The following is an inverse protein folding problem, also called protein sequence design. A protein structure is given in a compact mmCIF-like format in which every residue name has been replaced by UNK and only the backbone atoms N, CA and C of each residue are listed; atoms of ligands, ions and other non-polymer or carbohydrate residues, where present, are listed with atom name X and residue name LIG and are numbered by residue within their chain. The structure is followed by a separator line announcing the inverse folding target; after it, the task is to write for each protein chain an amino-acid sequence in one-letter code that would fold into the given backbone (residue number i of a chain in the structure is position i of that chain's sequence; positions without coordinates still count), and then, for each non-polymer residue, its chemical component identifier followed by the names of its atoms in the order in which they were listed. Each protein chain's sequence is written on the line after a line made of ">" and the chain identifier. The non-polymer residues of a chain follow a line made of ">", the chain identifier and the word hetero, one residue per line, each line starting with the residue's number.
data_IF_669852813924
#
_entry.id   IF_669852813924
#
_cell.length_a   1.000
_cell.length_b   1.000
_cell.length_c   1.000
_cell.angle_alpha   90.00
_cell.angle_beta   90.00
_cell.angle_gamma   90.00
#
_symmetry.space_group_name_H-M   'P 1'
#
loop_
_entity.id
_entity.type
_entity.pdbx_description
1 polymer ?
#
# COMPACT_ATOMS: atom_id res chain seq x y z
N UNK A 1 -44.97 -74.72 -19.84
CA UNK A 1 -46.12 -74.57 -18.62
C UNK A 1 -45.34 -73.24 -18.00
N UNK A 2 -44.83 -72.42 -18.44
CA UNK A 2 -46.16 -71.44 -18.77
C UNK A 2 -46.56 -70.87 -17.27
N UNK A 3 -46.71 -69.54 -16.73
CA UNK A 3 -47.25 -68.83 -16.36
C UNK A 3 -46.65 -67.94 -14.49
N UNK A 4 -45.79 -66.49 -14.83
CA UNK A 4 -46.46 -65.86 -14.71
C UNK A 4 -46.27 -65.33 -13.06
N UNK A 5 -45.60 -64.34 -12.48
CA UNK A 5 -46.27 -62.97 -12.07
C UNK A 5 -45.41 -63.02 -10.89
N UNK A 6 -44.86 -61.64 -9.91
CA UNK A 6 -45.02 -60.24 -10.22
C UNK A 6 -43.76 -59.26 -9.84
N UNK A 7 -43.37 -58.56 -10.74
CA UNK A 7 -43.14 -56.96 -9.60
C UNK A 7 -41.97 -57.01 -8.83
N UNK A 8 -41.03 -56.36 -9.23
CA UNK A 8 -40.81 -54.96 -9.19
C UNK A 8 -39.78 -54.47 -8.08
N UNK A 9 -38.81 -54.29 -7.89
CA UNK A 9 -37.89 -53.11 -6.93
C UNK A 9 -36.75 -52.74 -7.46
N UNK A 10 -36.71 -52.21 -7.88
CA UNK A 10 -35.16 -51.27 -8.74
C UNK A 10 -35.62 -49.93 -7.17
N UNK A 11 -35.08 -50.50 -6.51
CA UNK A 11 -34.86 -48.66 -5.46
C UNK A 11 -33.78 -48.33 -6.16
N UNK A 12 -33.99 -46.88 -7.13
CA UNK A 12 -32.93 -45.63 -7.24
C UNK A 12 -32.92 -45.40 -5.75
N UNK A 13 -31.64 -45.38 -5.35
CA UNK A 13 -31.12 -44.49 -4.15
C UNK A 13 -30.49 -43.28 -4.58
N UNK A 14 -31.48 -42.39 -4.89
CA UNK A 14 -30.79 -40.73 -5.48
C UNK A 14 -30.50 -40.40 -3.79
N UNK A 15 -29.99 -40.46 -3.53
CA UNK A 15 -29.11 -39.93 -2.57
C UNK A 15 -29.33 -37.84 -2.85
N UNK A 16 -30.18 -37.87 -2.10
CA UNK A 16 -30.68 -35.89 -2.10
C UNK A 16 -28.26 -35.36 -1.40
N UNK A 17 -28.21 -35.07 -2.26
CA UNK A 17 -26.75 -34.05 -1.69
C UNK A 17 -27.44 -32.70 -1.77
N UNK A 18 -27.58 -32.71 -0.26
CA UNK A 18 -27.89 -30.81 -0.09
C UNK A 18 -26.66 -30.24 -0.66
N UNK A 19 -26.98 -29.41 -1.89
CA UNK A 19 -26.01 -28.57 -2.51
C UNK A 19 -26.92 -27.60 -1.53
N UNK A 20 -25.40 -27.57 -0.22
CA UNK A 20 -25.19 -25.69 0.05
C UNK A 20 -24.70 -25.10 -0.55
N UNK A 21 -25.44 -24.61 -1.50
CA UNK A 21 -24.96 -23.55 -1.79
C UNK A 21 -24.57 -22.22 -0.90
N UNK A 22 -23.37 -22.62 -0.65
CA UNK A 22 -22.82 -21.06 0.14
C UNK A 22 -22.99 -20.77 -0.87
N UNK A 23 -23.39 -19.26 -0.89
CA UNK A 23 -24.14 -18.17 -1.48
C UNK A 23 -22.48 -17.21 -0.92
N UNK A 24 -21.21 -18.13 -1.51
CA UNK A 24 -19.86 -16.86 -1.35
C UNK A 24 -20.32 -15.88 -1.93
N UNK A 25 -20.56 -14.77 -1.31
CA UNK A 25 -20.95 -13.34 -2.05
C UNK A 25 -19.21 -13.09 -2.55
N UNK A 26 -18.72 -13.33 -3.77
CA UNK A 26 -17.61 -13.26 -4.56
C UNK A 26 -17.01 -11.45 -4.13
N UNK A 27 -15.90 -11.22 -3.63
CA UNK A 27 -15.84 -10.03 -3.05
C UNK A 27 -16.07 -9.09 -3.66
N UNK A 28 -16.63 -8.34 -4.34
CA UNK A 28 -17.23 -7.18 -5.45
C UNK A 28 -15.53 -6.50 -5.63
N UNK A 29 -15.28 -6.27 -4.86
CA UNK A 29 -14.13 -5.13 -4.57
C UNK A 29 -12.86 -5.46 -4.55
N UNK A 30 -12.63 -6.60 -3.88
CA UNK A 30 -11.10 -7.42 -4.03
C UNK A 30 -10.66 -7.55 -5.34
N UNK A 31 -9.71 -7.12 -5.55
CA UNK A 31 -8.60 -7.11 -6.39
C UNK A 31 -7.28 -7.31 -6.74
N UNK A 32 -7.05 -7.21 -7.78
CA UNK A 32 -5.04 -8.23 -7.90
C UNK A 32 -4.67 -7.17 -9.23
N UNK A 33 -3.03 -6.66 -8.83
CA UNK A 33 -2.38 -6.28 -10.05
C UNK A 33 -1.04 -7.34 -9.87
N UNK A 34 -0.56 -7.92 -10.83
CA UNK A 34 0.30 -9.17 -11.10
C UNK A 34 0.23 -9.74 -9.82
N UNK A 35 1.30 -9.60 -9.05
CA UNK A 35 1.17 -10.36 -8.21
C UNK A 35 1.00 -9.89 -6.63
N UNK A 36 0.40 -8.49 -6.78
CA UNK A 36 0.12 -7.75 -5.73
C UNK A 36 -1.75 -8.07 -5.50
N UNK A 37 -1.94 -8.06 -4.02
CA UNK A 37 -3.24 -8.27 -3.64
C UNK A 37 -3.62 -7.14 -3.36
N UNK A 38 -4.61 -6.06 -3.48
CA UNK A 38 -5.66 -5.14 -3.17
C UNK A 38 -6.91 -5.31 -2.62
N UNK A 39 -6.16 -5.05 -0.92
CA UNK A 39 -7.30 -4.71 0.12
C UNK A 39 -7.49 -3.39 0.33
N UNK A 40 -8.33 -3.14 1.66
CA UNK A 40 -8.68 -2.17 1.87
C UNK A 40 -7.49 -1.72 2.60
N UNK A 41 -6.97 0.09 2.70
CA UNK A 41 -7.93 1.19 1.72
C UNK A 41 -7.63 1.23 0.28
N UNK A 42 -6.82 0.11 -0.04
CA UNK A 42 -6.56 0.35 -1.60
C UNK A 42 -7.43 -0.12 -2.45
N UNK A 43 -7.46 0.60 -3.88
CA UNK A 43 -8.26 -0.47 -4.67
C UNK A 43 -8.27 0.56 -6.26
N UNK A 44 -8.41 -0.26 -7.30
CA UNK A 44 -8.32 -0.09 -8.46
C UNK A 44 -9.66 0.59 -9.28
N UNK A 45 -10.79 -0.08 -8.57
CA UNK A 45 -12.01 -0.24 -8.69
C UNK A 45 -12.65 0.76 -8.44
N UNK A 46 -13.09 1.86 -9.03
CA UNK A 46 -14.21 2.75 -8.77
C UNK A 46 -14.99 2.20 -7.84
N UNK A 47 -15.92 3.36 -7.02
CA UNK A 47 -16.23 2.67 -5.53
C UNK A 47 -15.81 1.93 -4.87
N UNK A 48 -14.56 1.24 -5.10
CA UNK A 48 -13.74 0.05 -4.02
C UNK A 48 -12.86 0.94 -3.16
N UNK A 49 -12.31 0.66 -1.98
CA UNK A 49 -11.65 1.38 -0.95
C UNK A 49 -12.01 2.32 0.16
N UNK A 50 -11.43 2.98 0.06
CA UNK A 50 -11.38 3.81 1.10
C UNK A 50 -11.23 5.24 0.11
N UNK A 51 -12.55 6.14 0.02
CA UNK A 51 -12.66 7.21 -0.85
C UNK A 51 -11.23 8.31 -0.86
N UNK A 52 -10.27 8.41 0.71
CA UNK A 52 -8.78 9.49 0.75
C UNK A 52 -7.64 9.00 -0.03
N UNK A 53 -8.28 7.54 -1.07
CA UNK A 53 -7.28 6.72 -1.01
C UNK A 53 -7.72 6.11 -3.17
N UNK A 54 -8.72 7.18 -3.41
CA UNK A 54 -9.36 7.04 -4.91
C UNK A 54 -8.15 7.90 -5.37
N UNK A 55 -8.03 7.12 -6.75
CA UNK A 55 -7.43 7.43 -7.78
C UNK A 55 -5.63 7.58 -7.20
N UNK A 56 -5.49 6.57 -6.07
CA UNK A 56 -3.84 6.90 -5.87
C UNK A 56 -3.08 5.76 -6.66
N UNK A 57 -3.91 4.40 -7.06
CA UNK A 57 -2.92 3.15 -7.33
C UNK A 57 -3.78 2.90 -8.71
N UNK A 58 -2.60 2.76 -9.67
CA UNK A 58 -3.81 2.26 -11.01
C UNK A 58 -2.78 1.18 -11.60
N UNK A 59 -3.23 0.05 -12.03
CA UNK A 59 -2.96 -1.22 -12.70
C UNK A 59 -2.39 -0.79 -14.25
N UNK A 60 -1.43 -1.11 -14.78
CA UNK A 60 -1.35 -1.02 -16.01
C UNK A 60 0.19 -1.92 -16.70
N UNK A 61 -0.84 -2.95 -17.35
CA UNK A 61 0.28 -4.41 -17.91
C UNK A 61 0.43 -5.09 -16.54
N UNK A 62 -0.75 -5.10 -15.58
CA UNK A 62 0.10 -6.09 -14.22
C UNK A 62 1.25 -5.29 -13.68
N UNK A 63 1.50 -4.42 -13.48
CA UNK A 63 2.60 -3.25 -12.56
C UNK A 63 0.85 -2.53 -12.11
N UNK A 64 1.60 -2.54 -10.57
CA UNK A 64 0.76 -1.50 -10.10
C UNK A 64 1.94 -0.16 -9.79
N UNK A 65 0.96 0.90 -9.93
CA UNK A 65 1.76 1.98 -9.99
C UNK A 65 0.87 3.01 -9.28
N UNK A 66 1.65 3.79 -8.25
CA UNK A 66 1.22 4.65 -7.45
C UNK A 66 1.66 5.76 -8.05
N UNK A 67 0.48 7.25 -8.19
CA UNK A 67 1.11 8.09 -8.84
C UNK A 67 0.07 9.32 -7.93
N UNK A 68 1.19 10.51 -7.67
CA UNK A 68 1.41 11.60 -7.14
C UNK A 68 1.98 12.74 -8.32
N UNK A 69 1.74 13.87 -7.49
CA UNK A 69 2.37 15.35 -8.06
C UNK A 69 3.66 15.08 -8.56
N UNK A 70 4.75 14.42 -7.75
CA UNK A 70 6.02 14.35 -7.81
C UNK A 70 6.45 13.20 -9.23
N UNK A 71 5.57 12.39 -9.57
CA UNK A 71 5.58 11.39 -10.02
C UNK A 71 4.76 10.18 -9.98
N UNK A 72 5.13 9.12 -10.91
CA UNK A 72 4.54 7.58 -10.88
C UNK A 72 6.03 6.89 -10.42
N UNK A 73 5.18 5.86 -9.57
CA UNK A 73 6.59 5.04 -8.73
C UNK A 73 5.74 3.75 -9.01
N UNK A 74 6.44 2.51 -9.38
CA UNK A 74 6.54 1.17 -9.21
C UNK A 74 6.20 0.94 -7.47
N UNK A 75 4.84 0.46 -7.09
CA UNK A 75 4.46 -0.32 -6.03
C UNK A 75 5.40 -1.60 -6.31
N UNK A 76 6.35 -1.82 -5.31
CA UNK A 76 6.77 -3.18 -5.04
C UNK A 76 6.36 -4.16 -4.16
N UNK A 77 5.48 -3.64 -3.16
CA UNK A 77 5.24 -4.78 -2.00
C UNK A 77 3.94 -2.99 -1.32
N UNK A 78 3.52 -4.15 -0.82
CA UNK A 78 2.45 -3.61 0.21
C UNK A 78 2.18 -4.59 1.60
N UNK A 79 2.33 -3.88 3.07
CA UNK A 79 2.55 -4.26 3.88
C UNK A 79 1.15 -3.83 4.67
N UNK A 80 0.14 -4.89 4.97
CA UNK A 80 -1.51 -4.60 5.49
C UNK A 80 -1.09 -4.25 7.04
N UNK A 81 -0.59 -5.38 7.77
CA UNK A 81 0.17 -5.21 9.17
C UNK A 81 0.89 -4.03 9.25
N UNK A 82 1.64 -3.92 8.93
CA UNK A 82 2.49 -2.39 9.44
C UNK A 82 2.23 -0.93 8.35
N UNK A 83 1.14 -0.91 7.47
CA UNK A 83 0.34 -0.24 7.01
C UNK A 83 1.36 0.94 5.82
N UNK A 84 2.29 -0.59 5.50
CA UNK A 84 3.35 -0.03 4.74
C UNK A 84 3.25 -0.33 3.17
N UNK A 85 3.97 1.15 2.33
CA UNK A 85 4.36 0.69 0.82
C UNK A 85 5.37 1.06 0.22
N UNK A 86 5.80 -0.21 -0.49
CA UNK A 86 7.38 -0.01 -1.11
C UNK A 86 7.23 0.52 -2.35
N UNK A 87 7.87 1.46 -2.38
CA UNK A 87 7.89 2.73 -3.91
C UNK A 87 9.60 2.27 -4.71
N UNK A 88 9.31 1.95 -5.75
CA UNK A 88 10.08 2.34 -6.91
C UNK A 88 10.12 3.39 -7.56
N UNK A 89 11.17 4.47 -8.11
CA UNK A 89 11.11 5.50 -8.48
C UNK A 89 12.37 5.09 -9.80
N UNK A 90 11.75 5.21 -10.97
CA UNK A 90 12.93 4.40 -12.01
C UNK A 90 14.21 5.78 -12.38
N UNK A 91 13.75 6.80 -11.74
CA UNK A 91 14.73 7.84 -11.98
C UNK A 91 16.03 7.67 -10.55
N UNK A 92 15.88 7.16 -9.70
CA UNK A 92 16.76 6.70 -8.93
C UNK A 92 17.61 6.09 -8.59
N UNK A 93 19.11 6.38 -8.31
CA UNK A 93 20.35 5.71 -8.54
C UNK A 93 19.69 4.48 -7.57
N UNK A 94 20.38 3.39 -7.52
CA UNK A 94 20.84 2.03 -6.94
C UNK A 94 22.44 1.55 -6.90
N UNK A 95 22.87 0.45 -6.06
CA UNK A 95 23.96 -0.02 -6.06
C UNK A 95 24.52 -0.41 -7.55
N UNK A 96 23.76 -0.83 -8.73
CA UNK A 96 24.13 -1.07 -9.99
C UNK A 96 24.09 0.06 -10.89
N UNK A 97 23.64 1.18 -10.61
CA UNK A 97 23.34 2.42 -11.43
C UNK A 97 22.92 3.62 -11.16
N UNK A 98 24.17 4.39 -11.20
CA UNK A 98 24.08 5.62 -10.64
C UNK A 98 23.25 6.56 -12.04
N UNK A 99 22.32 6.88 -11.49
CA UNK A 99 21.07 8.15 -12.36
C UNK A 99 21.87 9.51 -12.00
N UNK A 100 22.25 10.56 -12.54
CA UNK A 100 22.73 11.75 -12.91
C UNK A 100 22.26 12.44 -14.12
N UNK A 101 22.11 13.90 -13.68
CA UNK A 101 21.63 15.11 -14.90
C UNK A 101 20.44 15.53 -14.69
N UNK A 102 19.91 15.47 -13.36
CA UNK A 102 18.37 16.15 -13.64
C UNK A 102 17.28 15.42 -14.41
N UNK A 103 17.48 13.81 -14.10
CA UNK A 103 16.67 12.92 -15.38
C UNK A 103 15.48 12.62 -14.19
N UNK A 104 15.49 13.38 -13.03
CA UNK A 104 14.12 12.93 -12.36
C UNK A 104 14.04 14.07 -11.02
N UNK A 105 12.46 14.37 -10.70
CA UNK A 105 12.40 15.67 -9.97
C UNK A 105 12.06 14.86 -7.78
N UNK A 106 13.27 14.12 -8.37
CA UNK A 106 12.84 13.13 -6.59
C UNK A 106 11.83 13.03 -6.36
N UNK A 107 11.27 13.07 -4.92
CA UNK A 107 10.09 12.01 -4.22
C UNK A 107 9.18 12.98 -3.05
N UNK A 108 8.29 13.78 -3.76
CA UNK A 108 7.48 14.68 -2.61
C UNK A 108 6.38 14.49 -2.41
N UNK A 109 5.77 14.18 -1.36
CA UNK A 109 4.56 14.38 -1.04
C UNK A 109 3.72 15.47 -0.95
N UNK A 110 2.39 15.90 -0.94
CA UNK A 110 1.44 17.03 -1.07
C UNK A 110 1.44 17.23 0.23
N UNK A 111 1.29 18.25 1.12
CA UNK A 111 1.17 18.49 2.06
C UNK A 111 -0.34 18.19 2.38
N UNK A 112 -1.18 18.52 1.36
CA UNK A 112 -2.72 17.46 1.72
C UNK A 112 -2.83 16.21 2.28
N UNK A 113 -2.02 15.55 1.62
CA UNK A 113 -1.96 14.11 1.83
C UNK A 113 -0.94 13.31 2.93
N UNK A 114 0.50 14.23 2.95
CA UNK A 114 1.27 13.88 4.43
C UNK A 114 0.50 13.44 5.56
N UNK A 115 -0.86 13.63 5.66
CA UNK A 115 -1.16 13.59 7.39
C UNK A 115 -1.85 11.51 7.59
N UNK A 116 -1.69 11.45 5.93
CA UNK A 116 -2.04 9.92 6.07
C UNK A 116 -1.16 8.95 4.70
N UNK A 117 -0.15 9.89 4.49
CA UNK A 117 0.84 9.11 3.47
C UNK A 117 1.90 9.97 3.69
N UNK A 118 3.09 9.41 3.66
CA UNK A 118 4.52 10.09 4.57
C UNK A 118 5.48 8.97 4.48
N UNK A 119 6.59 8.81 4.16
CA UNK A 119 7.45 8.35 3.75
C UNK A 119 8.05 7.74 5.38
N UNK A 120 8.32 6.65 5.91
CA UNK A 120 8.73 6.21 7.08
C UNK A 120 10.54 7.14 7.32
N UNK A 121 10.46 7.06 8.44
CA UNK A 121 11.39 7.47 9.12
C UNK A 121 12.95 6.52 8.35
N UNK A 122 12.48 5.63 8.39
CA UNK A 122 13.91 4.06 8.42
C UNK A 122 14.05 4.56 7.04
N UNK A 123 14.02 5.31 6.20
CA UNK A 123 13.81 5.59 4.79
C UNK A 123 15.31 6.65 5.10
N UNK A 124 16.74 6.01 4.08
CA UNK A 124 17.73 6.86 4.22
C UNK A 124 17.65 7.83 2.32
N UNK A 125 17.81 8.69 2.40
CA UNK A 125 17.86 9.61 0.87
C UNK A 125 19.23 10.29 0.69
N UNK A 126 19.65 9.37 -0.12
CA UNK A 126 21.30 9.67 -0.36
C UNK A 126 20.73 10.72 -1.45
N UNK A 127 22.01 12.38 -1.47
CA UNK A 127 21.49 13.35 -2.19
C UNK A 127 22.66 12.99 -3.16
N UNK A 128 22.86 13.27 -4.22
CA UNK A 128 23.80 13.03 -5.46
C UNK A 128 24.34 14.61 -5.92
N UNK A 129 25.66 14.82 -6.17
CA UNK A 129 25.93 15.80 -6.86
C UNK A 129 25.44 17.10 -6.37
N UNK A 130 25.21 17.34 -5.24
CA UNK A 130 24.44 18.75 -4.83
C UNK A 130 25.99 19.82 -5.22
N UNK A 131 25.50 21.04 -5.55
CA UNK A 131 26.16 21.92 -5.84
C UNK A 131 26.37 22.78 -4.50
N UNK A 132 27.05 23.34 -4.19
CA UNK A 132 27.96 24.39 -2.86
C UNK A 132 27.24 25.64 -2.41
N UNK A 133 25.89 25.48 -3.45
CA UNK A 133 24.94 26.76 -3.45
C UNK A 133 23.95 26.09 -2.80
N UNK A 134 23.50 24.70 -2.73
CA UNK A 134 22.28 24.01 -2.34
C UNK A 134 21.85 24.53 -1.21
N UNK A 135 20.17 24.42 -0.50
CA UNK A 135 20.07 24.71 0.38
C UNK A 135 20.82 24.06 1.78
N UNK A 136 21.17 22.40 1.37
CA UNK A 136 21.22 21.80 2.07
C UNK A 136 22.64 22.08 2.87
N UNK A 137 23.48 22.85 2.15
CA UNK A 137 24.88 23.31 2.82
C UNK A 137 25.09 24.88 3.13
N UNK A 138 24.07 25.19 2.93
CA UNK A 138 23.31 27.17 3.82
C UNK A 138 23.06 26.61 4.93
N UNK A 139 23.49 27.32 6.30
CA UNK A 139 22.36 28.07 7.31
C UNK A 139 23.11 26.87 8.30
N UNK A 140 24.11 26.87 8.24
CA UNK A 140 24.99 25.96 9.72
C UNK A 140 26.85 26.52 9.80
N UNK A 141 26.11 27.13 10.49
CA UNK A 141 27.70 28.07 11.07
C UNK A 141 28.19 27.16 12.01
N UNK A 142 29.45 26.56 11.60
CA UNK A 142 30.47 25.52 12.28
C UNK A 142 30.41 24.43 11.94
N UNK A 143 30.46 24.44 10.73
CA UNK A 143 31.45 23.03 9.74
C UNK A 143 30.49 21.93 9.79
N UNK A 144 29.41 21.47 10.68
CA UNK A 144 29.08 20.41 10.49
C UNK A 144 27.95 20.35 9.44
N UNK A 145 28.19 19.60 8.17
CA UNK A 145 27.73 19.03 7.69
C UNK A 145 26.06 18.05 7.70
N UNK A 146 25.30 18.00 7.21
CA UNK A 146 23.93 17.49 8.04
C UNK A 146 23.96 15.83 7.27
N UNK A 147 24.92 15.98 6.30
CA UNK A 147 25.04 14.66 6.12
C UNK A 147 25.76 13.64 7.41
N UNK A 148 24.79 12.64 7.29
CA UNK A 148 25.27 11.71 8.18
C UNK A 148 24.83 9.78 7.46
N UNK A 149 25.87 8.99 8.20
CA UNK A 149 25.31 7.80 7.72
C UNK A 149 23.83 7.45 8.90
N UNK A 150 23.15 6.38 8.29
CA UNK A 150 21.87 6.01 9.24
C UNK A 150 21.80 4.70 8.96
N UNK A 151 21.70 4.14 10.52
CA UNK A 151 21.83 2.92 11.06
C UNK A 151 22.85 1.68 10.06
N UNK A 152 23.80 2.37 9.51
CA UNK A 152 24.69 1.27 8.21
C UNK A 152 24.50 1.72 7.00
N UNK A 153 23.05 2.55 6.88
CA UNK A 153 23.32 3.25 5.23
C UNK A 153 23.68 4.62 5.37
N UNK A 154 24.75 4.62 4.58
CA UNK A 154 25.65 6.37 4.31
C UNK A 154 26.31 6.12 3.31
N UNK A 155 26.96 7.38 2.64
CA UNK A 155 27.42 7.50 1.60
C UNK A 155 29.27 6.67 1.71
N UNK A 156 29.75 6.81 2.76
CA UNK A 156 30.56 5.79 3.32
C UNK A 156 30.92 4.15 2.16
N UNK A 157 29.37 3.70 2.77
CA UNK A 157 29.39 2.45 2.29
C UNK A 157 28.74 2.49 0.42
N UNK A 158 27.80 3.41 0.28
CA UNK A 158 27.49 3.41 -0.96
C UNK A 158 28.18 3.80 -1.81
N UNK A 159 29.73 4.23 -1.43
CA UNK A 159 30.80 4.47 -2.77
C UNK A 159 31.33 2.74 -2.66
N UNK A 160 31.10 1.84 -2.18
CA UNK A 160 31.35 0.60 -1.98
C UNK A 160 30.92 -0.37 -3.76
N UNK A 161 29.94 0.23 -4.05
CA UNK A 161 29.15 -0.09 -5.15
C UNK A 161 29.67 0.13 -6.09
N UNK A 162 29.06 -1.04 -7.01
CA UNK A 162 30.26 -0.86 -8.67
C UNK A 162 29.80 0.01 -9.65
N UNK A 163 28.90 0.84 -9.20
CA UNK A 163 28.19 1.70 -9.87
C UNK A 163 29.01 2.96 -9.79
N UNK A 164 29.88 3.02 -8.87
CA UNK A 164 30.87 4.35 -9.10
C UNK A 164 31.88 3.97 -9.50
N UNK A 165 32.01 2.65 -10.01
CA UNK A 165 33.41 2.62 -10.90
C UNK A 165 33.51 3.00 -12.09
N UNK A 166 31.74 2.92 -12.57
CA UNK A 166 31.84 3.21 -14.08
C UNK A 166 31.51 4.70 -14.31
N UNK A 167 31.24 5.42 -13.18
CA UNK A 167 31.53 7.04 -13.27
C UNK A 167 32.73 7.37 -13.43
N UNK A 168 33.82 6.43 -12.63
CA UNK A 168 35.84 6.87 -12.68
C UNK A 168 35.82 7.29 -11.64
N UNK A 169 36.85 7.93 -11.12
CA UNK A 169 37.73 8.17 -10.23
C UNK A 169 37.24 9.60 -9.98
N UNK A 170 35.83 9.96 -9.48
CA UNK A 170 36.21 11.76 -8.44
C UNK A 170 36.89 11.35 -7.29
N UNK A 171 37.90 10.61 -6.85
CA UNK A 171 38.76 10.84 -5.83
C UNK A 171 37.94 9.94 -4.95
N UNK A 172 38.56 8.66 -5.26
CA UNK A 172 38.86 7.83 -3.69
C UNK A 172 40.26 8.75 -3.22
N UNK A 173 39.80 9.16 -2.01
CA UNK A 173 40.73 9.54 -0.75
C UNK A 173 41.22 10.58 -0.81
N UNK A 174 41.23 11.42 0.09
CA UNK A 174 42.12 12.75 1.25
C UNK A 174 42.14 14.03 0.16
N UNK A 175 41.28 14.64 0.77
CA UNK A 175 41.66 16.37 0.82
C UNK A 175 40.21 16.84 0.55
N UNK A 176 39.13 16.74 0.62
CA UNK A 176 37.84 17.96 0.69
C UNK A 176 38.49 19.18 -0.64
N UNK A 177 38.15 19.05 -1.35
CA UNK A 177 38.37 19.99 -2.58
C UNK A 177 37.91 21.03 -2.80
N UNK A 178 37.71 21.45 -1.16
CA UNK A 178 36.77 22.95 -1.05
C UNK A 178 35.17 22.98 -1.41
N UNK A 179 35.03 22.00 -1.83
CA UNK A 179 33.29 21.48 -2.26
C UNK A 179 32.63 20.55 -1.62
N UNK A 180 31.29 20.78 -1.78
CA UNK A 180 30.61 19.68 -0.67
C UNK A 180 31.15 18.17 -1.47
N UNK A 181 30.77 17.16 -0.48
CA UNK A 181 30.59 15.55 -0.71
C UNK A 181 29.99 14.96 -2.31
N UNK A 182 30.68 14.21 -2.76
CA UNK A 182 29.60 14.02 -3.84
C UNK A 182 28.25 13.23 -3.82
N UNK A 183 28.22 12.41 -2.49
CA UNK A 183 27.04 12.39 -1.69
C UNK A 183 26.88 12.31 -0.52
N UNK A 184 25.55 12.94 0.01
CA UNK A 184 24.93 13.60 1.17
C UNK A 184 24.19 12.40 1.65
N UNK A 185 24.06 11.85 2.78
CA UNK A 185 22.69 11.17 3.19
C UNK A 185 22.11 11.75 4.08
N UNK A 186 20.88 11.14 4.53
CA UNK A 186 20.16 11.89 5.49
C UNK A 186 18.91 11.34 5.62
N UNK A 187 18.21 10.99 6.79
CA UNK A 187 16.88 10.38 7.17
C UNK A 187 15.62 11.12 6.48
N UNK A 188 14.73 10.76 6.00
CA UNK A 188 13.54 11.75 5.75
C UNK A 188 13.15 12.42 6.55
N UNK A 189 13.32 12.67 7.99
CA UNK A 189 12.62 13.90 9.02
C UNK A 189 13.59 14.60 8.86
N UNK A 190 15.10 15.14 8.55
CA UNK A 190 15.83 16.43 8.09
C UNK A 190 15.32 16.61 6.35
N UNK A 191 15.32 15.79 5.69
CA UNK A 191 15.13 16.07 4.50
C UNK A 191 13.78 16.85 4.06
N UNK A 192 12.80 16.55 4.43
CA UNK A 192 11.15 16.25 4.76
C UNK A 192 10.51 16.58 3.28
N UNK A 193 11.25 16.53 2.18
CA UNK A 193 11.27 16.36 0.42
C UNK A 193 12.47 16.17 0.04
N UNK A 194 12.37 15.43 -0.91
CA UNK A 194 13.57 15.47 -2.00
C UNK A 194 13.18 16.07 -2.91
N UNK A 195 13.48 17.20 -2.82
CA UNK A 195 13.39 17.67 -4.35
C UNK A 195 14.48 18.15 -4.69
N UNK A 196 14.70 17.75 -6.22
CA UNK A 196 16.31 18.02 -6.69
C UNK A 196 16.72 19.34 -7.51
N UNK A 197 15.54 19.36 -7.72
CA UNK A 197 15.55 21.04 -8.29
C UNK A 197 15.86 22.43 -7.37
N UNK A 198 15.13 21.98 -6.07
CA UNK A 198 15.36 23.06 -4.89
C UNK A 198 16.72 22.51 -3.99
N UNK A 199 16.98 21.03 -4.39
CA UNK A 199 18.09 21.33 -3.39
C UNK A 199 19.10 21.40 -4.36
N UNK A 200 19.13 21.68 -5.50
CA UNK A 200 20.48 21.70 -6.81
C UNK A 200 21.18 20.14 -6.85
N UNK A 201 20.63 19.52 -6.76
CA UNK A 201 21.08 18.34 -6.91
C UNK A 201 21.16 17.38 -7.99
N UNK A 202 21.84 16.51 -8.51
CA UNK A 202 21.94 16.09 -9.61
C UNK A 202 21.22 14.78 -9.69
N UNK A 203 20.83 13.97 -8.86
CA UNK A 203 20.54 12.85 -8.58
C UNK A 203 20.08 12.24 -6.84
N UNK A 204 19.23 11.41 -6.84
CA UNK A 204 19.13 10.99 -5.30
C UNK A 204 19.29 9.01 -5.48
N UNK A 205 19.20 8.45 -4.01
CA UNK A 205 19.02 7.27 -4.39
C UNK A 205 18.34 7.14 -2.85
N UNK A 206 17.59 6.04 -2.41
CA UNK A 206 16.94 5.56 -1.48
C UNK A 206 17.12 4.26 -1.10
N UNK A 207 17.37 3.80 0.10
CA UNK A 207 17.57 2.78 0.83
C UNK A 207 16.73 2.58 2.30
N UNK A 208 16.18 1.64 2.93
CA UNK A 208 15.76 1.31 4.11
C UNK A 208 16.18 -0.05 4.52
N UNK A 209 16.28 0.02 5.95
CA UNK A 209 16.60 -1.25 6.63
C UNK A 209 15.46 -2.41 6.23
N UNK A 210 15.90 -3.19 6.02
CA UNK A 210 15.11 -4.36 6.19
C UNK A 210 15.40 -5.45 7.39
N UNK A 211 14.70 -6.37 8.21
CA UNK A 211 15.34 -7.30 8.41
C UNK A 211 15.69 -9.00 7.75
N UNK A 212 17.13 -9.29 7.94
CA UNK A 212 17.73 -9.04 9.10
C UNK A 212 18.74 -7.61 8.82
N UNK A 213 19.07 -7.05 10.19
CA UNK A 213 19.49 -5.89 10.43
C UNK A 213 21.43 -5.79 9.97
N UNK A 214 21.86 -7.20 9.36
CA UNK A 214 22.68 -7.19 9.00
C UNK A 214 22.63 -7.76 7.70
N UNK A 215 23.81 -6.40 6.74
CA UNK A 215 23.30 -6.25 5.42
C UNK A 215 24.85 -6.47 5.13
N UNK A 216 25.81 -7.30 4.18
CA UNK A 216 26.81 -7.26 4.14
C UNK A 216 27.53 -6.20 3.75
N UNK A 217 26.77 -5.54 2.41
CA UNK A 217 27.36 -3.94 2.15
C UNK A 217 25.94 -3.44 1.57
N UNK A 218 26.20 -2.03 0.50
CA UNK A 218 25.12 -1.71 -0.06
C UNK A 218 24.81 -2.61 -1.75
N UNK A 219 25.71 -3.84 -1.93
CA UNK A 219 24.91 -4.70 -2.67
C UNK A 219 23.23 -4.80 -2.29
N UNK A 220 23.87 -5.36 -1.24
CA UNK A 220 22.14 -6.13 -0.49
C UNK A 220 21.56 -5.33 0.36
N UNK A 221 21.61 -3.67 0.10
CA UNK A 221 20.33 -3.18 0.64
C UNK A 221 19.35 -3.22 -0.14
N UNK A 222 18.28 -2.80 0.33
CA UNK A 222 16.60 -2.94 0.02
C UNK A 222 16.86 -1.19 -0.60
N UNK A 223 16.65 -1.10 -2.02
CA UNK A 223 16.54 -0.21 -2.48
C UNK A 223 14.91 0.67 -3.07
N UNK A 224 14.67 1.20 -2.70
CA UNK A 224 13.18 2.28 -2.84
C UNK A 224 13.13 3.13 -1.69
N UNK A 225 11.67 3.33 -1.57
CA UNK A 225 11.03 4.11 -0.42
C UNK A 225 9.86 3.97 -0.04
N UNK A 226 9.95 3.65 1.65
CA UNK A 226 8.97 2.94 2.24
C UNK A 226 7.67 3.97 2.88
N UNK A 227 6.88 3.68 2.51
CA UNK A 227 5.82 5.21 2.50
C UNK A 227 4.52 4.35 4.02
N UNK A 228 4.67 4.87 5.06
CA UNK A 228 3.80 4.40 5.14
C UNK A 228 2.39 5.11 5.07
N UNK A 229 1.31 4.12 5.14
CA UNK A 229 0.05 4.48 4.90
C UNK A 229 -0.96 4.95 6.61
N UNK A 230 -2.01 5.87 6.69
CA UNK A 230 -3.07 5.11 7.19
C UNK A 230 -4.73 5.71 7.24
N UNK A 231 -5.22 4.82 7.35
CA UNK A 231 -6.80 5.03 7.03
C UNK A 231 -7.56 6.41 7.77
N UNK A 232 -7.81 7.46 7.83
CA UNK A 232 -8.11 8.50 8.49
C UNK A 232 -10.02 8.89 8.36
N UNK A 233 -10.08 8.06 9.54
CA UNK A 233 -11.53 8.30 9.41
C UNK A 233 -12.22 7.00 10.23
N UNK A 234 -13.34 6.29 9.94
CA UNK A 234 -14.46 5.77 10.51
C UNK A 234 -13.57 4.21 10.16
N UNK A 235 -12.34 3.57 10.93
CA UNK A 235 -11.75 2.45 10.69
C UNK A 235 -12.28 1.25 11.08
N UNK A 236 -13.62 1.43 12.24
CA UNK A 236 -14.33 0.25 12.07
C UNK A 236 -15.65 0.21 11.06
N UNK A 237 -16.00 1.06 9.83
CA UNK A 237 -16.89 0.24 9.13
C UNK A 237 -16.46 -0.70 8.15
N UNK A 238 -15.28 -0.35 7.78
CA UNK A 238 -14.79 -1.33 6.79
C UNK A 238 -14.81 -2.58 7.23
N UNK A 239 -14.03 -3.09 8.70
CA UNK A 239 -14.07 -3.69 9.51
C UNK A 239 -15.33 -4.72 9.55
N UNK A 240 -16.33 -3.71 10.08
CA UNK A 240 -17.97 -4.52 10.26
C UNK A 240 -18.15 -4.91 9.01
N UNK A 241 -18.61 -4.34 7.91
CA UNK A 241 -19.07 -4.78 6.47
C UNK A 241 -18.30 -6.40 6.11
N UNK A 242 -17.10 -6.35 6.06
CA UNK A 242 -16.41 -7.33 5.90
C UNK A 242 -16.34 -8.30 6.43
N UNK A 243 -16.87 -8.37 7.84
CA UNK A 243 -16.94 -9.28 8.99
C UNK A 243 -18.37 -9.83 8.97
N UNK A 244 -19.44 -9.31 8.30
CA UNK A 244 -20.55 -9.67 8.03
C UNK A 244 -20.29 -10.07 6.51
N UNK A 245 -19.83 -10.47 5.57
CA UNK A 245 -19.50 -10.70 4.42
C UNK A 245 -19.89 -9.54 3.07
N UNK A 246 -19.72 -8.74 3.12
CA UNK A 246 -19.93 -7.21 2.73
C UNK A 246 -18.41 -6.79 2.28
N UNK A 247 -18.46 -6.18 1.15
CA UNK A 247 -17.62 -5.45 0.12
C UNK A 247 -17.33 -3.87 0.44
N UNK A 248 -16.40 -3.47 1.30
CA UNK A 248 -15.70 -2.36 1.70
C UNK A 248 -15.69 -1.13 0.44
N UNK A 249 -16.61 0.03 0.30
CA UNK A 249 -16.43 1.03 -0.99
C UNK A 249 -16.62 2.30 -0.21
N UNK A 250 -17.37 2.77 -1.33
CA UNK A 250 -17.74 4.46 -1.24
C UNK A 250 -18.20 4.79 -2.04
N UNK A 251 -19.14 5.67 -1.98
CA UNK A 251 -20.68 5.92 -3.04
C UNK A 251 -19.28 7.16 -3.53
N UNK A 252 -19.60 6.87 -5.35
CA UNK A 252 -18.86 8.02 -6.69
C UNK A 252 -19.31 9.21 -6.59
N UNK A 253 -20.55 9.23 -6.17
CA UNK A 253 -21.72 10.37 -6.44
C UNK A 253 -21.05 11.73 -4.58
N UNK A 254 -21.48 10.31 -3.50
CA UNK A 254 -21.46 11.70 -2.52
C UNK A 254 -20.07 11.51 -2.05
N UNK A 255 -19.23 10.57 -2.01
CA UNK A 255 -18.20 10.15 -1.53
C UNK A 255 -17.83 9.37 -0.37
N UNK A 256 -19.45 9.07 0.35
CA UNK A 256 -19.56 8.71 1.38
C UNK A 256 -19.36 6.84 1.52
N UNK A 257 -18.71 6.53 2.79
CA UNK A 257 -18.94 5.46 2.81
C UNK A 257 -19.61 3.81 2.77
N UNK A 258 -19.69 3.01 1.73
CA UNK A 258 -20.79 2.02 1.60
C UNK A 258 -20.45 1.00 1.42
N UNK A 259 -21.25 0.04 2.06
CA UNK A 259 -21.04 -1.28 2.06
C UNK A 259 -21.94 -2.40 1.39
N UNK A 260 -21.36 -2.97 0.56
CA UNK A 260 -21.96 -3.57 -0.69
C UNK A 260 -22.28 -5.11 -0.05
N UNK A 261 -23.55 -5.18 0.15
CA UNK A 261 -23.90 -6.62 0.74
C UNK A 261 -24.59 -7.97 -0.24
N UNK A 262 -24.18 -7.36 -1.88
CA UNK A 262 -24.57 -8.19 -3.17
C UNK A 262 -25.52 -7.49 -3.48
N UNK A 263 -26.99 -7.55 -2.96
CA UNK A 263 -28.36 -7.14 -3.09
C UNK A 263 -28.70 -5.64 -2.21
N UNK A 264 -28.07 -5.51 -1.88
CA UNK A 264 -28.09 -4.07 -1.35
C UNK A 264 -27.28 -3.24 -1.32
N UNK A 265 -27.09 -1.72 -0.42
CA UNK A 265 -25.86 -1.17 -0.13
C UNK A 265 -26.40 -0.63 1.13
N UNK A 266 -25.77 -0.97 2.48
CA UNK A 266 -25.10 -0.39 3.57
C UNK A 266 -24.60 1.16 4.24
N UNK A 267 -25.11 1.73 5.08
CA UNK A 267 -23.99 2.73 5.52
C UNK A 267 -23.33 1.81 7.03
N UNK A 268 -23.37 0.64 7.01
CA UNK A 268 -23.06 0.22 8.28
C UNK A 268 -22.35 -1.70 8.39
N UNK A 269 -23.18 -2.35 8.28
CA UNK A 269 -22.51 -3.09 7.78
C UNK A 269 -24.06 -4.69 7.16
N UNK A 270 -23.79 -5.79 7.11
CA UNK A 270 -25.06 -6.46 6.77
C UNK A 270 -25.70 -7.60 7.31
N UNK A 271 -25.43 -7.33 8.60
CA UNK A 271 -26.55 -7.96 9.51
C UNK A 271 -27.86 -7.78 9.11
N UNK A 272 -28.29 -6.62 8.86
CA UNK A 272 -29.77 -6.02 9.06
C UNK A 272 -30.50 -7.06 7.62
N UNK A 273 -30.37 -8.16 7.31
CA UNK A 273 -30.65 -9.15 6.50
C UNK A 273 -31.59 -10.05 7.42
N UNK A 274 -30.63 -10.96 8.09
CA UNK A 274 -31.53 -11.31 8.91
C UNK A 274 -32.63 -11.09 10.30
N UNK A 275 -33.19 -9.93 10.40
CA UNK A 275 -34.40 -9.28 11.07
C UNK A 275 -35.27 -9.07 10.73
N UNK A 276 -35.63 -8.94 8.99
CA UNK A 276 -36.73 -8.96 8.42
C UNK A 276 -37.58 -9.91 8.13
N UNK A 277 -36.80 -11.06 7.95
CA UNK A 277 -37.40 -12.55 8.11
C UNK A 277 -38.05 -13.37 8.74
N UNK A 278 -38.37 -13.25 10.47
CA UNK A 278 -38.70 -14.11 11.25
C UNK A 278 -39.65 -12.91 12.15
N UNK A 279 -40.62 -12.35 11.73
CA UNK A 279 -41.65 -11.78 12.60
C UNK A 279 -43.21 -12.32 11.24
N UNK A 280 -43.45 -13.39 10.91
CA UNK A 280 -44.55 -14.09 10.96
C UNK A 280 -45.32 -14.04 12.36
N UNK A 281 -45.68 -12.51 12.79
CA UNK A 281 -46.65 -12.86 13.34
C UNK A 281 -47.90 -14.17 13.41
N UNK A 282 -48.00 -14.60 13.89
CA UNK A 282 -48.65 -15.85 14.24
C UNK A 282 -49.98 -14.77 15.04
N UNK A 283 -50.91 -14.51 14.18
CA UNK A 283 -51.91 -14.13 14.88
C UNK A 283 -52.67 -15.51 15.50
N UNK A 284 -52.94 -15.53 16.97
CA UNK A 284 -53.57 -16.47 17.54
C UNK A 284 -55.14 -15.74 18.32
N UNK A 285 -55.98 -16.21 16.93
CA UNK A 285 -57.39 -16.06 17.38
C UNK A 285 -57.66 -17.03 18.34
N UNK A 286 -58.27 -17.09 19.48
CA UNK A 286 -58.86 -18.13 20.15
C UNK A 286 -59.02 -17.45 21.30
N UNK A 287 -60.34 -16.91 21.79
CA UNK A 287 -60.41 -17.01 23.58
C UNK A 287 -61.90 -18.02 23.51
N UNK A 288 -61.54 -18.75 25.17
CA UNK A 288 -62.54 -19.31 25.50
C UNK A 288 -62.28 -18.75 26.35
N UNK A 289 -63.85 -18.34 27.46
CA UNK A 289 -64.37 -18.28 28.67
C UNK A 289 -64.43 -19.60 29.46
N UNK A 290 -64.07 -19.79 30.66
CA UNK A 290 -64.83 -20.20 31.56
C UNK A 290 -63.97 -20.76 33.15
N UNK A 291 -63.98 -20.36 33.78
CA UNK A 291 -64.92 -20.44 35.50
C UNK A 291 -63.81 -21.29 36.22
N UNK A 292 -63.71 -21.16 37.35
CA UNK A 292 -65.16 -21.11 38.41
C UNK A 292 -63.81 -20.69 40.05
N UNK A 293 -64.16 -19.38 40.95
CA UNK A 293 -64.33 -20.32 42.11
C UNK A 293 -65.91 -20.22 42.15
#
# INVERSE_FOLDING_TARGET
>A
MACLLLATLFISFNGLVPLVHSYGHANTCRSFCGNLTLDYPFAVRPGCGHPGFRELLFCINDVLMLHISSGSYRVLDIDYAYEALVLHDPHMSTCDSIVLGHRGNGFVVESWRAPYLNPTPDNVFMLLGCSAQSPLYQGFPGKHLPCRNVSGLGCEEYYGCSAWDAIGPRRTGILYGSGPPDCCAMPYETVKAVNLSRLDCQGYSSAYSRAPLRVSGPDEWAYGIQVKYSVQGNEGFCRACEATGGSCGYDIDGNSDLCMCGSWNSTSNCDSAHSAASYTRIWSSEVPLAGMI
#
